data_IF_914819012364
#
_entry.id   IF_914819012364
#
_cell.length_a   1.000
_cell.length_b   1.000
_cell.length_c   1.000
_cell.angle_alpha   90.00
_cell.angle_beta   90.00
_cell.angle_gamma   90.00
#
_symmetry.space_group_name_H-M   'P 1'
#
loop_
_entity.id
_entity.type
_entity.pdbx_description
1 polymer ?
#
# COMPACT_ATOMS: atom_id res chain seq x y z
N UNK A 1 -11.85 -11.58 -7.10
CA UNK A 1 -12.91 -11.27 -6.12
C UNK A 1 -13.06 -10.19 -5.73
N UNK A 2 -12.45 -8.90 -5.15
CA UNK A 2 -12.02 -8.03 -5.11
C UNK A 2 -12.62 -6.71 -5.78
N UNK A 3 -12.05 -7.04 -6.81
CA UNK A 3 -11.96 -5.96 -8.08
C UNK A 3 -13.57 -6.27 -8.86
N UNK A 4 -13.91 -7.23 -8.13
CA UNK A 4 -15.17 -7.12 -8.83
C UNK A 4 -16.70 -6.57 -7.67
N UNK A 5 -16.03 -6.69 -6.60
CA UNK A 5 -16.91 -6.06 -5.51
C UNK A 5 -16.74 -4.65 -5.50
N UNK A 6 -15.52 -3.90 -5.91
CA UNK A 6 -15.37 -2.90 -5.97
C UNK A 6 -15.97 -2.11 -7.16
N UNK A 7 -16.12 -2.77 -7.65
CA UNK A 7 -17.04 -2.49 -9.14
C UNK A 7 -18.74 -2.04 -8.68
N UNK A 8 -18.78 -2.78 -8.11
CA UNK A 8 -20.45 -2.60 -7.21
C UNK A 8 -20.98 -2.35 -6.27
N UNK A 9 -20.12 -2.04 -5.20
CA UNK A 9 -19.80 -1.33 -4.06
C UNK A 9 -19.74 0.54 -3.96
N UNK A 10 -21.00 1.19 -3.46
CA UNK A 10 -20.69 2.71 -3.29
C UNK A 10 -20.92 3.38 -1.87
N UNK A 11 -20.89 4.58 -1.66
CA UNK A 11 -20.26 4.81 -0.78
C UNK A 11 -19.18 4.45 0.50
N UNK A 12 -19.86 4.66 1.73
CA UNK A 12 -18.93 3.85 2.99
C UNK A 12 -18.62 2.65 2.67
N UNK A 13 -19.32 1.68 2.03
CA UNK A 13 -19.18 0.13 1.95
C UNK A 13 -18.00 0.24 1.10
N UNK A 14 -18.06 0.65 -0.14
CA UNK A 14 -16.66 0.93 -1.40
C UNK A 14 -15.58 1.79 -0.20
N UNK A 15 -15.43 2.52 -0.01
CA UNK A 15 -14.85 3.12 0.70
C UNK A 15 -13.98 2.43 1.79
N UNK A 16 -14.39 1.49 2.60
CA UNK A 16 -14.04 0.58 3.31
C UNK A 16 -13.51 -0.89 3.07
N UNK A 17 -13.36 -0.87 1.72
CA UNK A 17 -13.21 -2.27 1.05
C UNK A 17 -11.83 -1.44 0.35
N UNK A 18 -12.25 -0.57 -0.49
CA UNK A 18 -10.88 -0.23 -1.08
C UNK A 18 -9.75 0.68 0.07
N UNK A 19 -9.91 0.91 1.06
CA UNK A 19 -8.52 1.13 1.98
C UNK A 19 -8.09 -0.06 1.97
N UNK A 20 -9.31 -0.62 3.59
CA UNK A 20 -8.40 -2.70 3.36
C UNK A 20 -7.95 -2.83 1.97
N UNK A 21 -8.62 -2.64 0.96
CA UNK A 21 -7.35 -3.24 -0.07
C UNK A 21 -6.32 -2.79 -0.76
N UNK A 22 -6.01 -1.45 -0.23
CA UNK A 22 -5.01 -0.67 -0.64
C UNK A 22 -3.88 -0.81 0.29
N UNK A 23 -4.59 -1.00 2.18
CA UNK A 23 -3.47 -1.16 2.90
C UNK A 23 -2.70 -2.60 2.37
N UNK A 24 -3.50 -3.67 2.12
CA UNK A 24 -2.79 -4.72 1.64
C UNK A 24 -1.55 -4.76 0.25
N UNK A 25 -2.08 -3.49 -0.51
CA UNK A 25 -1.50 -3.50 -1.56
C UNK A 25 0.11 -2.87 -1.41
N UNK A 26 -0.05 -1.92 -0.73
CA UNK A 26 1.54 -1.21 -0.22
C UNK A 26 2.08 -2.51 0.73
N UNK A 27 1.27 -2.95 1.58
CA UNK A 27 2.24 -3.88 2.03
C UNK A 27 3.25 -4.64 1.25
N UNK A 28 2.03 -5.18 0.27
CA UNK A 28 3.30 -5.75 -0.67
C UNK A 28 4.24 -5.14 -1.81
N UNK A 29 3.82 -4.28 -1.85
CA UNK A 29 4.50 -3.06 -2.37
C UNK A 29 6.23 -2.64 -0.93
N UNK A 30 6.19 -2.76 -0.21
CA UNK A 30 6.93 -2.50 1.30
C UNK A 30 7.69 -3.66 1.51
N UNK A 31 7.30 -5.00 0.86
CA UNK A 31 7.66 -6.57 0.69
C UNK A 31 9.10 -6.54 -0.03
N UNK A 32 8.02 -6.00 -1.63
CA UNK A 32 9.45 -6.22 -2.57
C UNK A 32 10.32 -4.66 -2.33
N UNK A 33 9.98 -3.62 -2.13
CA UNK A 33 10.64 -2.40 -1.86
C UNK A 33 12.05 -3.15 -1.02
N UNK A 34 11.87 -3.67 0.25
CA UNK A 34 12.80 -4.14 0.79
C UNK A 34 13.36 -5.43 0.72
N UNK A 35 13.00 -5.95 -0.48
CA UNK A 35 14.17 -6.44 -1.28
C UNK A 35 14.92 -6.37 -1.97
N UNK A 36 14.53 -5.27 -2.72
CA UNK A 36 15.73 -3.93 -3.64
C UNK A 36 16.44 -3.70 -2.92
N UNK A 37 16.05 -2.84 -1.52
CA UNK A 37 16.90 -2.51 -0.55
C UNK A 37 18.65 -3.37 0.24
N UNK A 38 17.82 -4.49 0.15
CA UNK A 38 18.63 -5.31 0.88
C UNK A 38 19.37 -6.54 -0.20
N UNK A 39 19.11 -6.29 -1.64
CA UNK A 39 19.80 -7.37 -2.70
C UNK A 39 19.82 -6.82 -4.11
N UNK A 40 19.45 -5.05 -4.46
CA UNK A 40 19.32 -4.60 -5.20
C UNK A 40 21.15 -4.30 -5.70
N UNK A 41 21.12 -3.59 -6.92
CA UNK A 41 22.44 -3.44 -7.25
C UNK A 41 22.54 -2.18 -7.70
N UNK A 42 21.34 -1.51 -8.25
CA UNK A 42 21.33 0.25 -8.95
C UNK A 42 21.07 0.94 -7.51
N UNK A 43 22.00 2.21 -7.57
CA UNK A 43 21.92 2.86 -6.34
C UNK A 43 20.61 3.40 -6.35
N UNK A 44 20.36 4.17 -7.58
CA UNK A 44 19.03 5.05 -7.73
C UNK A 44 17.78 4.03 -7.80
N UNK A 45 17.74 2.80 -7.92
CA UNK A 45 16.77 1.97 -7.56
C UNK A 45 16.59 1.58 -6.15
N UNK A 46 17.59 1.37 -5.22
CA UNK A 46 17.79 1.43 -3.91
C UNK A 46 17.27 2.71 -3.33
N UNK A 47 17.74 3.74 -3.46
CA UNK A 47 17.14 5.07 -3.47
C UNK A 47 15.85 5.31 -3.66
N UNK A 48 14.96 4.40 -4.27
CA UNK A 48 13.56 4.60 -4.64
C UNK A 48 13.35 3.80 -3.79
N UNK A 49 13.21 2.54 -3.59
CA UNK A 49 12.72 1.44 -2.87
C UNK A 49 12.75 2.05 -1.71
N UNK A 50 13.95 2.79 -1.01
CA UNK A 50 13.82 3.26 0.29
C UNK A 50 12.69 4.39 0.85
N UNK A 51 12.24 5.44 -0.52
CA UNK A 51 11.60 6.77 -1.06
C UNK A 51 9.63 5.85 -0.63
N UNK A 52 9.68 4.93 -1.44
CA UNK A 52 8.37 4.20 -1.49
C UNK A 52 8.57 3.48 -0.05
N UNK A 53 9.15 2.54 0.80
CA UNK A 53 8.77 2.38 2.11
C UNK A 53 8.56 3.76 2.91
N UNK A 54 9.11 4.52 2.94
CA UNK A 54 8.77 5.50 4.32
C UNK A 54 7.38 6.11 3.78
N UNK A 55 6.91 6.38 2.44
CA UNK A 55 5.91 7.18 1.52
C UNK A 55 4.57 5.90 2.11
N UNK A 56 4.81 5.02 1.56
CA UNK A 56 4.05 3.87 1.71
C UNK A 56 3.29 3.54 2.99
N UNK A 57 4.02 3.50 4.15
CA UNK A 57 3.84 3.12 5.37
C UNK A 57 3.69 4.02 6.15
N UNK A 58 3.73 5.93 6.11
CA UNK A 58 2.83 7.14 6.00
C UNK A 58 1.52 6.62 5.33
N UNK A 59 1.07 6.58 4.39
CA UNK A 59 -0.16 6.10 3.89
C UNK A 59 -1.12 5.06 4.24
N UNK A 60 -0.50 4.12 4.69
CA UNK A 60 -0.98 2.98 5.41
C UNK A 60 -1.35 3.27 6.87
N UNK A 61 -0.84 4.05 7.99
CA UNK A 61 -1.32 5.13 8.91
C UNK A 61 -2.54 5.68 8.41
N UNK A 62 -1.99 6.63 7.63
CA UNK A 62 -3.44 7.45 7.23
C UNK A 62 -4.74 6.92 6.97
N UNK A 63 -4.80 5.55 6.15
CA UNK A 63 -5.33 4.90 5.95
C UNK A 63 -6.43 3.93 7.13
N UNK A 64 -5.67 3.62 7.68
CA UNK A 64 -5.93 2.55 9.43
C UNK A 64 -6.75 3.93 9.84
N UNK A 65 -6.47 5.42 10.17
CA UNK A 65 -7.47 6.41 11.03
C UNK A 65 -8.35 6.74 9.76
N UNK A 66 -8.18 6.58 8.70
CA UNK A 66 -9.91 6.33 7.90
C UNK A 66 -10.80 5.55 8.28
N UNK A 67 -10.08 4.07 8.60
CA UNK A 67 -11.41 3.19 8.89
C UNK A 67 -11.65 2.71 10.41
N UNK A 68 -10.95 4.25 10.98
CA UNK A 68 -11.71 4.17 12.71
C UNK A 68 -10.41 4.08 13.17
N UNK A 69 -9.34 4.01 13.52
CA UNK A 69 -8.11 3.84 14.16
C UNK A 69 -8.30 3.08 15.41
#
# INVERSE_FOLDING_TARGET
>A
ATMTKLKLLRGADFDKLWLQSMIGHHQGAIEMANTEVAAGQSPDMIALAKNIITAQEAEIDQMKQMLGG
#
